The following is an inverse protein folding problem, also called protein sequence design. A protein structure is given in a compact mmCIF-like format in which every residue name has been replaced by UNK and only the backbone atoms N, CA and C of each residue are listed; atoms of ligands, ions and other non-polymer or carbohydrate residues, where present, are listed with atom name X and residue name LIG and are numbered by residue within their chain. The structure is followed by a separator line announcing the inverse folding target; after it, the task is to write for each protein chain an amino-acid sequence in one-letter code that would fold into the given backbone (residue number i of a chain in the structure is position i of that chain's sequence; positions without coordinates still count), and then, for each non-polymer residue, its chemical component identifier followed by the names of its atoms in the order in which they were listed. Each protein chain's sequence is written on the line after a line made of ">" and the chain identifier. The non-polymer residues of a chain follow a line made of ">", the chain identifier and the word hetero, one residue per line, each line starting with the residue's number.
data_IF_392342079727
#
_entry.id   IF_392342079727
#
_cell.length_a   1.000
_cell.length_b   1.000
_cell.length_c   1.000
_cell.angle_alpha   90.00
_cell.angle_beta   90.00
_cell.angle_gamma   90.00
#
_symmetry.space_group_name_H-M   'P 1'
#
loop_
_entity.id
_entity.type
_entity.pdbx_description
1 polymer ?
#
# COMPACT_ATOMS: atom_id res chain seq x y z
N UNK A 1 0.05 -16.35 20.15
CA UNK A 1 -0.71 -16.77 19.07
C UNK A 1 -1.57 -14.52 18.91
N UNK A 2 -1.25 -14.05 19.95
CA UNK A 2 -1.90 -12.87 19.74
C UNK A 2 -1.29 -12.03 19.09
N UNK A 3 0.13 -11.88 19.29
CA UNK A 3 1.22 -10.71 19.16
C UNK A 3 1.54 -10.33 17.25
N UNK A 4 1.45 -11.34 16.68
CA UNK A 4 1.32 -11.41 15.46
C UNK A 4 0.39 -11.21 14.58
N UNK A 5 -0.82 -11.53 14.83
CA UNK A 5 -2.07 -11.14 14.33
C UNK A 5 -2.01 -9.31 14.49
N UNK A 6 -2.02 -9.18 15.62
CA UNK A 6 -2.04 -7.71 16.04
C UNK A 6 -1.00 -6.76 15.79
N UNK A 7 0.13 -7.44 14.65
CA UNK A 7 1.17 -6.53 14.31
C UNK A 7 1.20 -6.74 12.44
N UNK A 8 0.12 -7.77 12.64
CA UNK A 8 -0.73 -8.09 10.74
C UNK A 8 -1.76 -7.23 10.46
N UNK A 9 -2.75 -6.51 11.64
CA UNK A 9 -3.81 -5.44 11.64
C UNK A 9 -3.19 -4.61 11.26
N UNK A 10 -2.25 -4.14 12.09
CA UNK A 10 -1.53 -2.74 12.40
C UNK A 10 -0.87 -2.07 10.81
N UNK A 11 0.00 -3.61 10.15
CA UNK A 11 0.23 -3.25 9.28
C UNK A 11 -0.68 -3.10 7.64
N UNK A 12 -1.38 -4.30 7.80
CA UNK A 12 -2.54 -3.94 6.69
C UNK A 12 -3.69 -2.85 6.93
N UNK A 13 -3.65 -2.18 8.25
CA UNK A 13 -3.99 -0.97 8.48
C UNK A 13 -3.64 0.02 7.99
N UNK A 14 -2.09 0.27 8.06
CA UNK A 14 -1.01 1.39 7.72
C UNK A 14 -1.05 1.43 5.83
N UNK A 15 -0.93 -0.02 5.40
CA UNK A 15 -1.16 -0.58 3.59
C UNK A 15 -2.36 0.15 3.02
N UNK A 16 -3.76 -0.37 3.88
CA UNK A 16 -4.99 0.49 3.23
C UNK A 16 -4.89 1.68 3.05
N UNK A 17 -4.64 2.26 4.51
CA UNK A 17 -4.84 3.65 4.59
C UNK A 17 -3.50 4.41 3.08
N UNK A 18 -2.31 3.80 3.35
CA UNK A 18 -1.56 4.65 2.12
C UNK A 18 -1.86 4.53 0.87
N UNK A 19 -2.99 3.10 0.07
CA UNK A 19 -3.04 2.86 -0.92
C UNK A 19 -3.97 3.60 -1.33
N UNK A 20 -5.32 3.67 -0.22
CA UNK A 20 -6.55 4.57 -0.31
C UNK A 20 -5.49 6.34 -0.87
N UNK A 21 -4.67 6.91 -0.43
CA UNK A 21 -4.35 8.19 -0.38
C UNK A 21 -3.85 8.08 -1.72
N UNK A 22 -3.08 7.44 -2.72
CA UNK A 22 -2.11 7.27 -3.40
C UNK A 22 -2.84 7.09 -4.53
N UNK A 23 -4.16 5.94 -4.39
CA UNK A 23 -5.42 5.99 -5.56
C UNK A 23 -6.14 7.19 -5.36
N UNK A 24 -6.52 7.90 -4.40
CA UNK A 24 -7.39 9.50 -4.27
C UNK A 24 -6.46 10.53 -5.05
N UNK A 25 -4.98 10.28 -4.78
CA UNK A 25 -4.22 11.33 -5.70
C UNK A 25 -4.19 11.31 -6.81
N UNK A 26 -4.39 10.10 -7.64
CA UNK A 26 -4.48 9.81 -8.61
C UNK A 26 -5.71 10.05 -9.36
N UNK A 27 -6.30 9.47 -8.71
CA UNK A 27 -7.96 9.92 -9.41
C UNK A 27 -8.35 11.08 -9.75
N UNK A 28 -7.46 12.06 -8.36
CA UNK A 28 -7.71 13.72 -8.69
C UNK A 28 -6.96 14.01 -9.68
N UNK A 29 -5.79 13.61 -9.82
CA UNK A 29 -4.61 13.77 -11.23
C UNK A 29 -5.58 13.69 -12.47
N UNK A 30 -5.85 12.46 -12.54
CA UNK A 30 -6.62 11.87 -13.54
C UNK A 30 -7.92 12.98 -14.27
N UNK A 31 -8.32 12.66 -12.79
CA UNK A 31 -9.90 13.88 -13.51
C UNK A 31 -9.61 15.32 -13.94
N UNK A 32 -8.25 15.76 -14.01
CA UNK A 32 -7.67 17.10 -14.11
C UNK A 32 -7.53 16.93 -15.38
N UNK A 33 -6.65 15.86 -15.67
CA UNK A 33 -5.30 15.40 -16.87
C UNK A 33 -5.63 14.06 -17.35
N UNK A 34 -6.55 13.93 -18.12
CA UNK A 34 -7.08 12.23 -18.33
C UNK A 34 -5.70 11.75 -19.32
N UNK A 35 -5.26 12.30 -20.47
CA UNK A 35 -3.74 12.33 -20.89
C UNK A 35 -3.10 11.57 -19.95
N UNK A 36 -2.63 11.67 -19.24
CA UNK A 36 -2.18 11.60 -18.09
C UNK A 36 -2.12 9.96 -17.83
N UNK A 37 -3.81 9.61 -18.01
CA UNK A 37 -3.74 8.37 -16.59
C UNK A 37 -2.48 7.37 -16.75
N UNK A 38 -2.33 6.94 -18.22
CA UNK A 38 -1.22 5.76 -18.60
C UNK A 38 0.29 6.01 -17.83
N UNK A 39 0.77 6.99 -17.75
CA UNK A 39 1.98 7.19 -16.91
C UNK A 39 1.75 7.31 -15.40
N UNK A 40 0.46 8.05 -14.94
CA UNK A 40 0.41 7.89 -13.46
C UNK A 40 0.09 6.73 -13.17
N UNK A 41 -0.76 5.82 -13.77
CA UNK A 41 -0.64 4.24 -13.48
C UNK A 41 0.21 3.73 -13.03
N UNK A 42 1.52 3.91 -13.78
CA UNK A 42 2.80 3.13 -13.76
C UNK A 42 3.50 3.80 -12.39
N UNK A 43 3.13 5.15 -11.39
CA UNK A 43 3.67 5.66 -10.18
C UNK A 43 3.06 5.17 -9.99
N UNK A 44 1.40 5.05 -9.50
CA UNK A 44 0.75 4.35 -8.68
C UNK A 44 0.95 3.05 -8.04
N UNK A 45 1.52 2.25 -9.20
CA UNK A 45 1.21 1.12 -9.13
C UNK A 45 2.73 0.56 -8.03
N UNK A 46 4.04 1.89 -8.59
CA UNK A 46 5.71 1.72 -7.97
C UNK A 46 5.32 1.95 -6.68
N UNK A 47 4.60 3.23 -6.24
CA UNK A 47 4.11 3.25 -4.93
C UNK A 47 3.06 2.25 -3.98
N UNK A 48 2.35 1.72 -4.74
CA UNK A 48 1.76 1.11 -3.91
C UNK A 48 2.80 -0.69 -3.71
N UNK A 49 3.33 -0.76 -4.48
CA UNK A 49 4.84 -1.90 -3.92
C UNK A 49 5.74 -1.38 -2.57
N UNK A 50 5.95 -0.33 -2.85
CA UNK A 50 6.86 0.13 -1.94
C UNK A 50 5.86 -0.12 -0.37
N UNK A 51 4.44 0.22 -0.38
CA UNK A 51 4.11 0.49 0.64
C UNK A 51 3.62 -1.34 1.00
N UNK A 52 2.82 -1.80 0.03
CA UNK A 52 2.80 -3.53 0.24
C UNK A 52 4.17 -4.19 0.83
N UNK A 53 5.65 -3.90 0.14
CA UNK A 53 6.82 -4.18 0.60
C UNK A 53 6.80 -4.04 2.05
N UNK A 54 6.41 -3.33 2.82
CA UNK A 54 6.16 -2.79 4.18
C UNK A 54 5.48 -4.30 4.53
N UNK A 55 4.52 -4.75 4.46
CA UNK A 55 3.14 -4.91 4.88
C UNK A 55 4.17 -6.79 4.66
N UNK A 56 4.60 -6.88 3.75
CA UNK A 56 5.21 -8.29 3.26
C UNK A 56 6.41 -8.34 4.56
N UNK A 57 6.83 -7.80 4.92
CA UNK A 57 8.13 -7.48 5.34
C UNK A 57 7.51 -8.11 6.82
N UNK A 58 6.58 -7.12 7.22
CA UNK A 58 5.75 -7.41 8.34
C UNK A 58 5.01 -8.99 8.53
N UNK A 59 4.29 -9.36 7.13
CA UNK A 59 3.79 -10.83 7.34
C UNK A 59 5.24 -12.18 7.45
N UNK A 60 6.02 -11.66 7.33
CA UNK A 60 7.07 -12.77 6.68
C UNK A 60 7.97 -12.94 8.42
N UNK A 61 7.67 -11.60 8.94
CA UNK A 61 8.40 -11.13 10.40
C UNK A 61 7.43 -12.55 11.55
N UNK A 62 5.90 -12.53 10.93
CA UNK A 62 4.90 -13.65 11.99
C UNK A 62 5.49 -14.38 11.99
N UNK A 63 6.59 -15.53 10.86
CA UNK A 63 6.19 -16.29 10.74
C UNK A 63 7.73 -16.75 11.70
N UNK A 64 8.58 -15.52 11.30
CA UNK A 64 9.93 -15.94 12.18
C UNK A 64 10.50 -15.62 13.82
N UNK A 65 9.26 -14.49 14.03
CA UNK A 65 9.39 -14.06 15.15
C UNK A 65 8.31 -15.14 16.02
N UNK A 66 8.60 -16.21 17.04
CA UNK A 66 7.85 -16.94 17.72
C UNK A 66 7.25 -16.40 19.14
#
# INVERSE_FOLDING_TARGET
>A
MSLGILALGIAALGAGIGEGLIVNSILNAVSRQPELEGKLRSLMFVGIAFIEGTFFITLAMTFVLK
#
